data_IF_363705840039
#
_entry.id   IF_363705840039
#
_cell.length_a   1.000
_cell.length_b   1.000
_cell.length_c   1.000
_cell.angle_alpha   90.00
_cell.angle_beta   90.00
_cell.angle_gamma   90.00
#
_symmetry.space_group_name_H-M   'P 1'
#
loop_
_entity.id
_entity.type
_entity.pdbx_description
1 polymer ?
#
# COMPACT_ATOMS: atom_id res chain seq x y z
N UNK A 1 7.50 -3.58 -26.82
CA UNK A 1 7.46 -3.02 -26.22
C UNK A 1 7.27 -2.52 -26.02
N UNK A 2 7.06 -2.49 -26.06
CA UNK A 2 6.89 -1.68 -25.29
C UNK A 2 6.71 -1.58 -24.50
N UNK A 3 6.91 -1.72 -24.30
CA UNK A 3 6.80 -1.51 -23.36
C UNK A 3 6.30 -0.68 -22.28
N UNK A 4 6.61 -0.13 -22.80
CA UNK A 4 5.88 -0.17 -22.02
C UNK A 4 5.77 0.48 -21.74
N UNK A 5 5.14 -0.13 -21.39
CA UNK A 5 4.29 0.89 -21.43
C UNK A 5 4.06 0.36 -20.44
N UNK A 6 4.83 -0.15 -20.67
CA UNK A 6 4.61 0.22 -19.92
C UNK A 6 4.50 1.05 -19.69
N UNK A 7 4.94 1.13 -19.73
CA UNK A 7 4.70 1.58 -19.21
C UNK A 7 4.09 2.18 -19.88
N UNK A 8 3.55 2.29 -20.43
CA UNK A 8 2.83 2.74 -20.37
C UNK A 8 1.86 1.60 -20.10
N UNK A 9 1.94 1.62 -19.76
CA UNK A 9 1.51 0.33 -19.25
C UNK A 9 1.43 0.46 -18.46
N UNK A 10 0.98 -0.74 -17.81
CA UNK A 10 0.81 -0.58 -16.09
C UNK A 10 1.92 0.01 -15.66
N UNK A 11 1.61 0.63 -14.69
CA UNK A 11 2.35 1.44 -13.82
C UNK A 11 3.48 0.74 -13.20
N UNK A 12 4.65 0.95 -13.27
CA UNK A 12 5.68 0.49 -13.19
C UNK A 12 6.03 0.07 -11.09
N UNK A 13 4.89 0.97 -10.49
CA UNK A 13 5.27 0.78 -9.08
C UNK A 13 3.48 -0.10 -8.99
N UNK A 14 3.69 -1.42 -8.94
CA UNK A 14 2.28 -2.15 -8.83
C UNK A 14 1.77 -2.33 -7.31
N UNK A 15 2.04 -1.56 -6.19
CA UNK A 15 1.84 -1.91 -5.24
C UNK A 15 1.02 -0.23 -5.08
N UNK A 16 0.67 0.56 -5.91
CA UNK A 16 0.01 2.28 -5.63
C UNK A 16 -0.97 1.66 -5.50
N UNK A 17 -1.55 1.05 -6.17
CA UNK A 17 -3.59 0.91 -6.77
C UNK A 17 -3.65 -0.02 -5.10
N UNK A 18 -2.85 -1.23 -4.70
CA UNK A 18 -2.85 -2.12 -3.65
C UNK A 18 -2.99 -0.97 -2.38
N UNK A 19 -1.89 -0.07 -2.27
CA UNK A 19 -1.45 0.53 -0.86
C UNK A 19 -3.10 1.60 -0.45
N UNK A 20 -3.30 2.07 -1.95
CA UNK A 20 -4.49 3.09 -1.92
C UNK A 20 -5.92 2.17 -1.54
N UNK A 21 -6.16 1.25 -2.43
CA UNK A 21 -6.92 0.22 -2.12
C UNK A 21 -7.41 -0.19 -0.63
N UNK A 22 -6.36 -0.93 0.08
CA UNK A 22 -5.96 -0.92 1.48
C UNK A 22 -6.11 -0.20 2.65
N UNK A 23 -5.86 0.90 2.33
CA UNK A 23 -5.96 2.17 2.95
C UNK A 23 -7.74 2.57 3.22
N UNK A 24 -8.50 2.81 2.18
CA UNK A 24 -9.16 3.27 1.97
C UNK A 24 -10.57 2.33 2.46
N UNK A 25 -10.46 1.00 2.21
CA UNK A 25 -11.14 -0.52 3.28
C UNK A 25 -11.07 0.31 4.37
N UNK A 26 -9.71 0.41 4.80
CA UNK A 26 -9.81 0.52 6.17
C UNK A 26 -9.98 1.64 6.99
N UNK A 27 -10.39 2.84 6.16
CA UNK A 27 -10.72 4.22 6.35
C UNK A 27 -9.83 4.70 6.79
N UNK A 28 -8.63 4.60 6.62
CA UNK A 28 -7.18 5.28 7.08
C UNK A 28 -7.34 6.31 6.35
N UNK A 29 -6.56 7.61 7.08
CA UNK A 29 -6.32 8.92 6.10
C UNK A 29 -5.06 8.85 5.67
N UNK A 30 -4.73 9.42 4.43
CA UNK A 30 -3.06 9.35 4.31
C UNK A 30 -2.35 9.63 5.46
N UNK A 31 -2.73 10.80 6.17
CA UNK A 31 -1.85 11.14 8.10
C UNK A 31 -1.66 9.65 8.94
N UNK A 32 -2.88 9.90 9.03
CA UNK A 32 -2.98 8.40 9.79
C UNK A 32 -2.10 6.76 9.03
N UNK A 33 -1.92 6.78 7.92
CA UNK A 33 -0.89 5.75 7.11
C UNK A 33 0.06 6.64 8.02
N UNK A 34 1.21 7.46 7.40
CA UNK A 34 2.27 8.13 8.02
C UNK A 34 2.56 8.03 9.47
N UNK A 35 1.72 7.73 10.29
CA UNK A 35 1.95 7.79 11.97
C UNK A 35 1.65 6.41 11.76
N UNK A 36 1.24 5.37 11.43
CA UNK A 36 1.56 4.18 11.64
C UNK A 36 3.01 3.48 10.80
N UNK A 37 3.29 4.14 10.06
CA UNK A 37 4.36 3.76 9.24
C UNK A 37 5.76 4.24 10.05
N UNK A 38 5.59 5.15 10.47
CA UNK A 38 6.46 6.21 11.99
C UNK A 38 6.90 5.13 12.73
N UNK A 39 5.76 4.78 13.20
CA UNK A 39 5.97 3.26 14.16
C UNK A 39 6.81 2.09 14.16
N UNK A 40 6.90 2.09 12.53
CA UNK A 40 7.78 1.02 12.14
C UNK A 40 9.04 1.28 11.03
N UNK A 41 9.05 2.71 11.40
CA UNK A 41 10.73 3.14 11.03
C UNK A 41 10.43 3.46 9.64
N UNK A 42 9.56 3.64 9.11
CA UNK A 42 8.76 4.11 7.90
C UNK A 42 8.42 5.68 7.68
N UNK A 43 9.41 6.60 7.04
CA UNK A 43 9.28 7.70 7.42
C UNK A 43 8.68 8.42 6.19
N UNK A 44 7.01 8.37 5.81
CA UNK A 44 6.64 8.79 4.33
C UNK A 44 6.09 10.03 4.68
N UNK A 45 5.75 10.78 4.45
CA UNK A 45 4.65 12.07 4.69
C UNK A 45 3.71 12.06 3.99
N UNK A 46 2.59 12.81 3.95
CA UNK A 46 1.38 12.41 3.46
C UNK A 46 1.63 13.15 1.59
N UNK A 47 2.56 13.94 1.92
CA UNK A 47 3.04 14.09 0.74
C UNK A 47 3.41 12.80 -0.64
N UNK A 48 4.35 12.28 0.31
CA UNK A 48 5.22 11.00 0.06
C UNK A 48 4.41 9.93 -0.50
N UNK A 49 3.45 9.29 0.83
CA UNK A 49 2.08 8.75 0.37
C UNK A 49 1.47 9.27 -1.00
N UNK A 50 0.66 10.13 -0.80
CA UNK A 50 0.14 10.61 -2.27
C UNK A 50 1.24 10.06 -3.57
N UNK A 51 2.33 10.12 -3.55
CA UNK A 51 3.46 10.36 -4.41
C UNK A 51 2.90 8.57 -4.92
N UNK A 52 3.49 7.68 -4.11
CA UNK A 52 3.13 6.37 -3.80
C UNK A 52 2.10 5.71 -4.35
N UNK A 53 0.70 6.63 -4.02
CA UNK A 53 -0.61 6.03 -4.27
C UNK A 53 -0.53 6.41 -5.94
N UNK A 54 -0.11 7.53 -6.15
CA UNK A 54 -0.41 7.68 -7.37
C UNK A 54 0.93 7.26 -8.63
N UNK A 55 1.35 6.53 -7.98
CA UNK A 55 2.79 5.76 -9.06
C UNK A 55 4.00 6.96 -8.89
N UNK A 56 4.01 7.82 -8.48
CA UNK A 56 4.99 8.68 -8.64
C UNK A 56 6.28 8.33 -7.76
N UNK A 57 6.19 8.19 -7.01
CA UNK A 57 6.89 6.97 -6.29
C UNK A 57 7.42 5.74 -6.48
N UNK A 58 8.79 5.49 -6.03
CA UNK A 58 9.22 4.10 -6.23
C UNK A 58 8.78 3.95 -4.71
N UNK A 59 8.70 2.75 -4.01
CA UNK A 59 8.62 1.64 -2.90
C UNK A 59 10.11 1.36 -2.40
N UNK A 60 10.64 1.54 -1.79
CA UNK A 60 11.88 0.38 -1.29
C UNK A 60 11.01 -0.97 -0.64
N UNK A 61 12.16 -1.88 -0.50
CA UNK A 61 11.91 -3.17 -0.21
C UNK A 61 11.19 -2.93 1.74
N UNK A 62 11.93 -2.09 2.39
CA UNK A 62 11.75 -2.17 3.63
C UNK A 62 10.54 -1.20 4.05
N UNK A 63 9.80 -0.15 2.97
CA UNK A 63 8.94 0.69 2.75
C UNK A 63 7.95 -0.58 2.82
N UNK A 64 7.56 -1.01 1.71
CA UNK A 64 6.96 -2.25 1.38
C UNK A 64 6.81 -3.13 2.65
N UNK A 65 7.59 -3.73 3.27
CA UNK A 65 7.62 -4.38 4.35
C UNK A 65 6.34 -3.44 5.63
N UNK A 66 6.84 -2.22 5.42
CA UNK A 66 6.38 -1.49 6.66
C UNK A 66 4.89 -1.06 6.29
N UNK A 67 4.50 -1.15 5.51
CA UNK A 67 2.67 -0.90 4.78
C UNK A 67 2.14 -2.48 4.73
N UNK A 68 2.79 -3.60 4.49
CA UNK A 68 2.42 -4.18 4.68
C UNK A 68 1.89 -4.57 6.19
N UNK A 69 2.57 -4.27 7.13
CA UNK A 69 2.55 -4.46 8.73
C UNK A 69 1.31 -3.20 9.35
N UNK A 70 1.10 -2.13 8.21
CA UNK A 70 0.81 -1.30 8.31
C UNK A 70 -0.35 -0.96 8.60
N UNK A 71 -0.80 -1.82 7.02
CA UNK A 71 -2.14 -1.77 6.46
C UNK A 71 -2.67 -3.43 6.84
N UNK A 72 -1.92 -4.24 7.69
CA UNK A 72 -2.44 -5.81 8.34
C UNK A 72 -2.50 -6.23 6.83
N UNK A 73 -1.63 -6.42 6.17
CA UNK A 73 -2.25 -6.93 4.62
C UNK A 73 -1.08 -7.69 4.43
N UNK A 74 -1.27 -9.25 3.56
CA UNK A 74 -0.41 -10.08 2.99
C UNK A 74 0.54 -9.04 1.97
N UNK A 75 2.62 -8.98 2.40
CA UNK A 75 2.69 -8.25 0.98
C UNK A 75 2.57 -9.13 -0.55
N UNK A 76 2.37 -10.09 0.01
CA UNK A 76 1.93 -10.80 -1.57
C UNK A 76 0.46 -10.35 -2.42
N UNK A 77 -0.70 -9.88 -1.36
CA UNK A 77 -1.55 -8.76 -1.82
C UNK A 77 -1.08 -7.46 -2.31
N UNK A 78 -0.27 -6.92 -1.39
CA UNK A 78 0.09 -6.07 -1.96
C UNK A 78 1.20 -6.07 -3.14
N UNK A 79 1.72 -6.84 -3.56
CA UNK A 79 2.17 -7.16 -4.92
C UNK A 79 1.53 -7.81 -6.05
N UNK A 80 0.29 -7.82 -5.54
CA UNK A 80 -0.60 -8.28 -6.34
C UNK A 80 -0.75 -9.95 -7.21
N UNK A 81 0.20 -10.61 -6.14
CA UNK A 81 0.57 -11.79 -6.64
C UNK A 81 -0.34 -12.61 -6.01
N UNK A 82 -1.75 -12.40 -5.31
CA UNK A 82 -2.76 -13.08 -4.83
C UNK A 82 -3.37 -12.47 -4.21
N UNK A 83 -4.88 -13.04 -4.34
CA UNK A 83 -5.95 -12.26 -4.25
C UNK A 83 -6.73 -12.39 -2.77
N UNK A 84 -5.72 -13.13 -1.63
CA UNK A 84 -6.16 -13.10 -0.49
C UNK A 84 -5.16 -12.57 0.51
N UNK A 85 -5.91 -12.32 1.81
CA UNK A 85 -4.47 -11.50 2.40
C UNK A 85 -5.09 -10.28 2.40
N UNK A 86 -5.68 -9.35 1.75
CA UNK A 86 -6.11 -8.22 1.88
C UNK A 86 -6.74 -7.52 2.78
N UNK A 87 -7.22 -6.34 2.84
CA UNK A 87 -7.61 -5.71 4.24
C UNK A 87 -8.39 -6.22 4.71
N UNK A 88 -8.74 -6.16 5.86
CA UNK A 88 -10.10 -6.61 6.60
C UNK A 88 -10.66 -4.67 6.53
N UNK A 89 -12.16 -5.20 6.15
CA UNK A 89 -12.89 -4.13 6.55
C UNK A 89 -12.75 -3.38 8.03
N UNK A 90 -12.80 -2.34 7.69
CA UNK A 90 -13.53 -2.08 9.66
C UNK A 90 -14.30 -2.61 10.03
N UNK A 91 -14.99 -3.58 9.78
CA UNK A 91 -16.10 -4.17 10.57
C UNK A 91 -15.35 -5.41 10.91
N UNK A 92 -14.81 -5.68 9.79
CA UNK A 92 -14.63 -6.96 9.71
C UNK A 92 -13.35 -7.58 10.36
N UNK A 93 -12.20 -6.54 10.64
CA UNK A 93 -11.31 -6.80 12.01
C UNK A 93 -11.94 -7.07 13.31
N UNK A 94 -12.96 -6.87 13.45
CA UNK A 94 -13.29 -7.16 14.78
C UNK A 94 -13.61 -8.71 14.90
N UNK A 95 -13.18 -9.73 14.24
CA UNK A 95 -13.65 -10.86 14.24
C UNK A 95 -12.31 -11.37 14.29
N UNK A 96 -12.10 -10.99 14.48
CA UNK A 96 -11.52 -12.12 14.61
C UNK A 96 -10.80 -12.61 15.34
N UNK A 97 -11.05 -12.53 15.21
CA UNK A 97 -10.90 -12.86 15.87
C UNK A 97 -10.86 -13.05 15.61
#
# INVERSE_FOLDING_TARGET
>A
MKNPKSAEGGPRNVVSHQVRRARLALDVTQDELSGRLAKRQVFLDRVAITKVENGQRCVFDFELKGMAEALRVDVRWLLGMQETGGPSSKRGAVDEL
#
